data_IF_633880936191
#
_entry.id   IF_633880936191
#
_cell.length_a   1.000
_cell.length_b   1.000
_cell.length_c   1.000
_cell.angle_alpha   90.00
_cell.angle_beta   90.00
_cell.angle_gamma   90.00
#
_symmetry.space_group_name_H-M   'P 1'
#
loop_
_entity.id
_entity.type
_entity.pdbx_description
1 polymer ?
#
# COMPACT_ATOMS: atom_id res chain seq x y z
N UNK A 1 -15.33 7.47 15.41
CA UNK A 1 -16.06 6.44 13.81
C UNK A 1 -15.64 7.25 12.94
N UNK A 2 -15.18 6.58 11.96
CA UNK A 2 -15.13 6.86 10.26
C UNK A 2 -16.65 7.30 9.96
N UNK A 3 -16.37 8.28 8.92
CA UNK A 3 -17.59 8.60 8.87
C UNK A 3 -17.13 8.61 6.90
N UNK A 4 -16.31 9.29 6.46
CA UNK A 4 -16.17 9.21 5.25
C UNK A 4 -14.81 8.90 5.05
N UNK A 5 -14.19 7.79 3.79
CA UNK A 5 -12.80 7.51 3.98
C UNK A 5 -13.01 7.20 2.43
N UNK A 6 -11.92 8.04 1.97
CA UNK A 6 -11.12 8.02 0.39
C UNK A 6 -10.18 6.60 0.31
N UNK A 7 -10.69 5.92 -0.64
CA UNK A 7 -9.71 4.60 -1.08
C UNK A 7 -8.65 5.06 -2.20
N UNK A 8 -7.35 4.96 -1.90
CA UNK A 8 -6.43 5.53 -2.58
C UNK A 8 -5.74 4.09 -3.35
N UNK A 9 -6.61 3.19 -4.20
CA UNK A 9 -6.65 2.20 -5.02
C UNK A 9 -7.37 2.64 -6.20
N UNK A 10 -7.58 1.24 -6.83
CA UNK A 10 -8.36 1.36 -8.29
C UNK A 10 -8.86 -0.65 -8.35
N UNK A 11 -9.85 -0.62 -9.43
CA UNK A 11 -9.99 -1.84 -9.41
C UNK A 11 -11.27 -2.74 -8.62
N UNK A 12 -10.44 -3.97 -8.33
CA UNK A 12 -10.92 -4.86 -7.70
C UNK A 12 -10.79 -4.45 -5.84
N UNK A 13 -9.65 -4.03 -5.80
CA UNK A 13 -9.87 -3.67 -4.27
C UNK A 13 -10.56 -2.65 -3.84
N UNK A 14 -10.22 -1.80 -4.74
CA UNK A 14 -10.87 -0.21 -4.32
C UNK A 14 -12.37 -0.89 -4.47
N UNK A 15 -13.07 -1.84 -5.11
CA UNK A 15 -14.50 -2.60 -5.18
C UNK A 15 -14.52 -2.93 -3.77
N UNK A 16 -13.39 -3.59 -3.27
CA UNK A 16 -13.81 -4.43 -1.94
C UNK A 16 -13.71 -3.34 -0.80
N UNK A 17 -13.39 -2.48 -0.54
CA UNK A 17 -12.55 -1.70 0.12
C UNK A 17 -14.02 -0.68 -0.06
N UNK A 18 -14.72 -0.20 -0.80
CA UNK A 18 -16.23 0.45 -0.93
C UNK A 18 -17.41 -0.04 -0.26
N UNK A 19 -17.31 -1.60 -0.86
CA UNK A 19 -18.63 -2.42 0.01
C UNK A 19 -17.92 -2.43 1.33
N UNK A 20 -17.24 -2.58 1.86
CA UNK A 20 -16.70 -2.81 3.20
C UNK A 20 -16.82 -1.63 4.11
N UNK A 21 -16.56 -0.41 3.41
CA UNK A 21 -17.13 1.33 3.67
C UNK A 21 -19.01 1.02 4.30
N UNK A 22 -19.51 0.72 2.37
CA UNK A 22 -20.82 0.39 2.93
C UNK A 22 -21.87 -0.28 3.99
N UNK A 23 -21.13 -1.41 4.07
CA UNK A 23 -21.47 -2.08 4.76
C UNK A 23 -21.47 -1.61 5.94
N UNK A 24 -19.78 -0.60 6.44
CA UNK A 24 -20.48 -0.60 7.78
C UNK A 24 -20.60 1.04 8.01
N UNK A 25 -21.49 1.42 7.26
CA UNK A 25 -22.34 3.01 7.04
C UNK A 25 -21.38 4.53 6.89
N UNK A 26 -20.13 4.24 6.14
CA UNK A 26 -19.00 5.14 6.11
C UNK A 26 -19.15 5.38 4.80
N UNK A 27 -19.40 6.43 4.43
CA UNK A 27 -19.00 6.91 2.91
C UNK A 27 -17.85 6.69 2.43
N UNK A 28 -18.07 6.05 0.83
CA UNK A 28 -16.91 5.93 0.10
C UNK A 28 -16.46 6.94 -1.22
N UNK A 29 -15.31 7.57 -1.15
CA UNK A 29 -14.73 8.19 -2.01
C UNK A 29 -13.51 7.45 -2.79
N UNK A 30 -13.81 7.39 -4.16
CA UNK A 30 -12.91 6.92 -4.97
C UNK A 30 -11.89 7.72 -5.81
N UNK A 31 -11.14 7.62 -6.07
CA UNK A 31 -9.98 8.56 -7.03
C UNK A 31 -10.05 7.78 -8.12
N UNK A 32 -10.12 8.38 -9.27
CA UNK A 32 -9.85 7.61 -10.63
C UNK A 32 -9.23 8.44 -11.56
N UNK A 33 -8.04 7.42 -12.46
CA UNK A 33 -7.63 8.39 -13.49
C UNK A 33 -8.60 8.48 -14.73
N UNK A 34 -8.49 8.96 -15.68
CA UNK A 34 -9.24 8.87 -16.97
C UNK A 34 -9.06 7.51 -17.56
N UNK A 35 -8.39 6.28 -17.61
CA UNK A 35 -9.04 5.30 -18.21
C UNK A 35 -9.79 4.49 -17.35
N UNK A 36 -10.11 4.80 -15.80
CA UNK A 36 -11.06 4.10 -15.00
C UNK A 36 -12.37 4.66 -15.18
N UNK A 37 -12.46 5.61 -15.76
CA UNK A 37 -14.01 6.37 -15.58
C UNK A 37 -15.34 5.05 -16.20
N UNK A 38 -16.14 5.09 -15.66
CA UNK A 38 -17.42 4.72 -15.33
C UNK A 38 -16.67 2.83 -15.18
N UNK A 39 -15.66 2.38 -14.43
CA UNK A 39 -15.87 1.24 -13.95
C UNK A 39 -16.07 1.25 -12.79
N UNK A 40 -16.39 -0.07 -12.55
CA UNK A 40 -17.13 -0.70 -11.27
C UNK A 40 -16.88 -0.22 -10.15
N UNK A 41 -15.80 0.01 -9.76
CA UNK A 41 -15.33 0.82 -8.59
C UNK A 41 -15.77 2.50 -8.37
N UNK A 42 -15.72 2.74 -9.48
CA UNK A 42 -16.18 4.71 -9.41
C UNK A 42 -17.89 4.62 -10.01
N UNK A 43 -18.47 3.66 -9.90
CA UNK A 43 -20.03 3.18 -9.55
C UNK A 43 -20.31 3.07 -8.11
N UNK A 44 -19.62 1.90 -7.31
CA UNK A 44 -19.66 1.49 -5.90
C UNK A 44 -19.51 3.03 -5.37
N UNK A 45 -18.75 3.89 -5.38
CA UNK A 45 -18.19 4.75 -4.58
C UNK A 45 -19.57 5.92 -4.42
N UNK A 46 -19.74 6.72 -2.99
CA UNK A 46 -20.56 7.49 -2.88
C UNK A 46 -20.45 9.15 -3.60
N UNK A 47 -18.89 9.07 -3.93
CA UNK A 47 -18.24 10.05 -4.92
C UNK A 47 -17.00 9.95 -5.26
N UNK A 48 -16.99 9.97 -6.43
CA UNK A 48 -15.87 9.20 -7.59
C UNK A 48 -15.24 10.77 -8.19
N UNK A 49 -13.97 10.82 -7.95
CA UNK A 49 -12.75 12.09 -7.98
C UNK A 49 -11.96 11.76 -9.10
N UNK A 50 -12.04 12.25 -10.29
CA UNK A 50 -11.13 12.04 -11.10
C UNK A 50 -9.67 13.06 -10.56
N UNK A 51 -8.41 11.89 -11.11
CA UNK A 51 -7.04 12.34 -10.84
C UNK A 51 -6.74 13.26 -12.04
N UNK A 52 -6.17 14.16 -11.94
CA UNK A 52 -5.31 15.43 -13.07
C UNK A 52 -3.99 14.48 -13.52
N UNK A 53 -3.56 14.34 -15.00
CA UNK A 53 -2.35 13.86 -15.19
C UNK A 53 -2.62 12.91 -15.83
N UNK A 54 -1.03 12.04 -16.98
CA UNK A 54 -0.54 11.47 -17.51
C UNK A 54 -0.19 10.62 -16.85
N UNK A 55 -0.43 9.00 -17.23
CA UNK A 55 0.12 7.70 -16.34
C UNK A 55 0.70 7.79 -14.52
N UNK A 56 0.87 6.79 -13.77
CA UNK A 56 0.82 6.56 -12.62
C UNK A 56 1.41 6.98 -11.57
N UNK A 57 2.51 8.30 -12.03
CA UNK A 57 3.42 9.07 -11.56
C UNK A 57 2.60 10.13 -10.77
N UNK A 58 1.61 10.74 -12.13
CA UNK A 58 0.79 11.95 -11.84
C UNK A 58 -0.77 11.57 -11.35
N UNK A 59 -1.07 10.37 -11.40
CA UNK A 59 -2.27 10.39 -11.09
C UNK A 59 -2.07 9.40 -9.42
N UNK A 60 -2.16 7.96 -9.70
CA UNK A 60 -2.36 7.35 -8.16
C UNK A 60 -0.97 7.08 -7.21
N UNK A 61 0.08 7.62 -8.03
CA UNK A 61 1.33 7.82 -7.09
C UNK A 61 1.74 9.07 -6.61
N UNK A 62 1.00 10.03 -6.82
CA UNK A 62 0.80 11.16 -6.76
C UNK A 62 0.09 11.83 -5.01
N UNK A 63 0.96 11.66 -4.17
CA UNK A 63 0.49 11.80 -2.45
C UNK A 63 -0.19 12.83 -2.41
N UNK A 64 0.53 13.75 -3.18
CA UNK A 64 -0.02 15.36 -2.73
C UNK A 64 -1.02 15.83 -3.43
N UNK A 65 -2.01 14.99 -4.96
CA UNK A 65 -3.10 15.53 -5.28
C UNK A 65 -3.75 14.15 -4.80
N UNK A 66 -3.62 13.52 -3.98
CA UNK A 66 -4.58 12.77 -3.59
C UNK A 66 -4.83 13.06 -1.61
N UNK A 67 -4.05 13.23 -1.29
CA UNK A 67 -4.05 13.87 0.35
C UNK A 67 -5.22 15.57 -0.15
N UNK A 68 -4.82 16.04 -1.34
CA UNK A 68 -5.25 17.67 -1.49
C UNK A 68 -7.32 17.12 -1.83
N UNK A 69 -7.53 15.82 -2.62
CA UNK A 69 -8.77 15.81 -2.92
C UNK A 69 -9.49 14.98 -1.19
N UNK A 70 -8.67 14.20 -0.62
CA UNK A 70 -9.29 13.59 0.67
C UNK A 70 -10.01 15.13 1.59
N UNK A 71 -8.88 16.07 1.69
CA UNK A 71 -9.08 17.04 2.71
C UNK A 71 -10.58 18.28 1.97
N UNK A 72 -10.20 18.47 0.29
CA UNK A 72 -11.57 18.93 -0.29
C UNK A 72 -12.62 17.99 -0.16
N UNK A 73 -12.71 16.54 -0.24
CA UNK A 73 -13.82 16.19 0.07
C UNK A 73 -14.54 15.60 1.47
N UNK A 74 -13.73 16.11 2.74
CA UNK A 74 -14.56 16.14 4.13
C UNK A 74 -14.34 14.06 4.15
N UNK A 75 -12.62 13.93 3.85
CA UNK A 75 -12.59 13.08 4.02
C UNK A 75 -12.18 12.65 5.83
N UNK A 76 -12.37 11.93 6.63
CA UNK A 76 -11.38 11.51 7.62
C UNK A 76 -11.16 10.65 7.74
N UNK A 77 -10.73 10.06 6.67
CA UNK A 77 -9.24 8.51 6.74
C UNK A 77 -9.00 8.38 5.07
N UNK A 78 -7.77 7.80 5.05
CA UNK A 78 -7.66 6.72 3.74
C UNK A 78 -7.12 5.27 3.95
N UNK A 79 -7.65 5.00 2.65
CA UNK A 79 -7.62 3.38 2.87
C UNK A 79 -6.67 3.29 1.80
N UNK A 80 -5.38 2.71 2.05
CA UNK A 80 -4.82 2.81 0.40
C UNK A 80 -4.67 1.41 -0.21
N UNK A 81 -5.46 0.53 0.37
CA UNK A 81 -5.41 -0.49 -0.45
C UNK A 81 -4.06 -1.37 -0.34
N UNK A 82 -3.38 -2.10 -1.85
CA UNK A 82 -2.18 -2.45 -1.79
C UNK A 82 -1.58 -2.36 -2.84
N UNK A 83 -0.28 -2.43 -3.07
CA UNK A 83 0.18 -1.67 -4.41
C UNK A 83 0.50 -0.14 -4.01
N UNK A 84 0.66 0.65 -5.04
CA UNK A 84 0.77 1.87 -4.81
C UNK A 84 1.19 2.26 -3.80
N UNK A 85 0.42 3.36 -3.11
CA UNK A 85 1.04 4.13 -2.36
C UNK A 85 1.08 3.29 -0.71
N UNK A 86 0.52 1.92 -0.56
CA UNK A 86 0.61 0.98 0.38
C UNK A 86 1.38 0.70 1.26
N UNK A 87 2.32 0.79 0.50
CA UNK A 87 4.00 1.01 0.88
C UNK A 87 5.01 1.87 1.10
N UNK A 88 4.32 2.85 1.27
CA UNK A 88 4.69 4.07 0.93
C UNK A 88 4.84 4.73 2.17
N UNK A 89 5.62 4.98 3.22
CA UNK A 89 5.95 4.93 4.67
C UNK A 89 5.73 6.38 5.18
N UNK A 90 6.35 7.07 3.68
CA UNK A 90 6.11 8.98 3.52
C UNK A 90 4.86 9.38 3.31
N UNK A 91 4.16 8.66 2.78
CA UNK A 91 2.48 9.13 2.40
C UNK A 91 2.26 8.21 3.77
N UNK A 92 1.90 7.31 4.60
CA UNK A 92 0.93 7.08 5.47
C UNK A 92 1.71 8.58 6.94
N UNK A 93 2.62 8.68 6.76
CA UNK A 93 3.16 9.97 7.82
C UNK A 93 2.20 11.11 7.07
N UNK A 94 2.56 11.48 5.92
CA UNK A 94 1.81 12.83 5.65
C UNK A 94 0.32 12.52 5.73
N UNK A 95 -0.45 11.64 5.95
CA UNK A 95 -1.84 11.74 6.26
C UNK A 95 -2.42 11.56 7.27
N UNK A 96 -1.20 11.29 8.21
CA UNK A 96 -1.47 10.87 9.77
C UNK A 96 -1.15 12.70 10.31
N UNK A 97 -0.17 13.21 9.73
CA UNK A 97 0.11 15.05 9.97
C UNK A 97 -0.53 15.62 9.27
N UNK A 98 -1.47 15.52 8.34
CA UNK A 98 -2.51 16.16 7.46
C UNK A 98 -4.01 16.12 8.27
N UNK A 99 -3.48 15.09 9.89
CA UNK A 99 -4.28 14.77 10.73
C UNK A 99 -5.71 13.94 10.36
N UNK A 100 -5.72 13.53 9.45
CA UNK A 100 -6.56 12.18 8.83
C UNK A 100 -6.13 10.94 9.29
N UNK A 101 -7.01 10.07 9.39
CA UNK A 101 -6.91 8.87 9.68
C UNK A 101 -6.26 7.55 8.75
N UNK A 102 -4.96 6.84 9.27
CA UNK A 102 -4.23 6.28 7.97
C UNK A 102 -4.56 5.33 8.24
N UNK A 103 -5.78 4.14 7.36
CA UNK A 103 -5.97 2.73 7.69
C UNK A 103 -5.16 1.82 7.14
N UNK A 104 -4.28 1.41 7.85
CA UNK A 104 -3.15 0.71 7.42
C UNK A 104 -2.09 0.34 8.83
N UNK A 105 -0.74 -0.01 8.22
CA UNK A 105 0.28 -0.10 9.41
C UNK A 105 0.93 1.04 9.51
N UNK A 106 1.36 1.60 10.78
CA UNK A 106 2.35 2.57 10.97
C UNK A 106 3.00 2.73 9.85
N UNK A 107 3.90 3.97 9.74
CA UNK A 107 4.96 4.38 8.77
C UNK A 107 6.14 3.53 8.84
N UNK A 108 6.64 3.42 10.34
CA UNK A 108 7.68 2.07 11.41
C UNK A 108 7.32 0.97 10.60
N UNK A 109 6.43 0.19 10.60
CA UNK A 109 5.81 -1.21 10.26
C UNK A 109 5.91 -1.09 8.92
N UNK A 110 5.98 -0.17 8.26
CA UNK A 110 5.87 -0.14 6.88
C UNK A 110 7.48 0.03 6.25
N UNK A 111 8.35 0.38 6.95
CA UNK A 111 9.66 1.16 6.82
C UNK A 111 9.92 -0.34 6.90
N UNK A 112 10.20 -0.85 8.11
CA UNK A 112 10.63 -2.23 8.42
C UNK A 112 10.57 -3.46 7.88
N UNK A 113 9.26 -3.76 7.45
CA UNK A 113 8.74 -4.75 6.31
C UNK A 113 8.55 -4.29 4.86
N UNK A 114 9.21 -3.34 4.21
CA UNK A 114 9.73 -3.10 2.71
C UNK A 114 11.02 -3.76 2.53
N UNK A 115 12.24 -3.76 3.31
CA UNK A 115 13.12 -4.03 3.12
C UNK A 115 13.24 -5.23 3.53
N UNK A 116 12.91 -6.59 2.76
CA UNK A 116 13.21 -7.78 2.89
C UNK A 116 13.92 -8.47 3.83
N UNK A 117 15.06 -8.17 4.15
CA UNK A 117 16.27 -8.62 4.95
C UNK A 117 16.08 -8.14 6.31
N UNK A 118 15.51 -6.92 6.61
CA UNK A 118 15.12 -6.41 7.58
C UNK A 118 14.10 -6.76 8.18
N UNK A 119 12.56 -7.29 7.42
CA UNK A 119 11.81 -8.03 7.77
C UNK A 119 11.97 -9.25 8.05
N UNK A 120 13.05 -10.17 7.44
CA UNK A 120 13.45 -11.45 7.66
C UNK A 120 14.25 -11.49 9.22
N UNK A 121 14.69 -10.23 9.45
CA UNK A 121 15.55 -10.35 10.50
C UNK A 121 14.67 -10.49 12.16
N UNK A 122 14.04 -9.13 11.43
CA UNK A 122 13.10 -8.75 12.89
C UNK A 122 12.11 -10.40 13.17
N UNK A 123 11.10 -10.61 11.99
CA UNK A 123 10.52 -12.10 12.17
C UNK A 123 11.45 -13.03 12.48
N UNK A 124 12.78 -13.25 12.31
CA UNK A 124 13.35 -14.39 13.12
C UNK A 124 13.51 -13.87 14.46
N UNK A 125 13.97 -12.62 15.01
CA UNK A 125 13.61 -12.27 16.30
C UNK A 125 12.91 -12.38 17.08
N UNK A 126 11.64 -11.94 16.50
CA UNK A 126 10.61 -12.14 16.93
C UNK A 126 9.56 -13.64 17.21
N UNK A 127 10.47 -14.85 16.79
CA UNK A 127 10.10 -15.95 16.85
C UNK A 127 9.48 -16.87 15.92
N UNK A 128 8.91 -15.92 14.61
CA UNK A 128 8.62 -16.53 13.14
C UNK A 128 8.81 -17.29 13.06
N UNK A 129 8.29 -18.41 12.38
CA UNK A 129 9.35 -18.63 11.47
C UNK A 129 9.39 -18.30 10.46
N UNK A 130 10.65 -18.71 9.46
CA UNK A 130 10.58 -18.00 8.35
C UNK A 130 11.47 -19.04 7.45
N UNK A 131 11.57 -18.76 5.85
CA UNK A 131 12.06 -19.59 5.17
C UNK A 131 13.82 -19.52 5.08
N UNK A 132 14.38 -20.91 5.33
CA UNK A 132 16.11 -20.35 5.38
C UNK A 132 16.60 -19.51 3.58
N UNK A 133 17.59 -18.64 4.05
CA UNK A 133 17.82 -18.07 2.95
C UNK A 133 19.32 -17.56 3.81
N UNK A 134 20.51 -16.61 3.28
CA UNK A 134 21.19 -16.45 3.08
C UNK A 134 21.75 -14.81 2.53
N UNK A 135 22.35 -13.59 2.52
CA UNK A 135 22.37 -12.67 1.38
C UNK A 135 23.65 -12.82 1.18
N UNK A 136 24.04 -12.73 -0.06
CA UNK A 136 25.28 -12.74 -0.85
C UNK A 136 25.67 -11.90 -1.69
N UNK A 137 26.28 -10.70 -1.28
CA UNK A 137 26.48 -9.12 -2.28
C UNK A 137 27.92 -9.83 -2.92
N UNK A 138 28.82 -10.53 -2.71
CA UNK A 138 30.27 -11.39 -3.65
C UNK A 138 29.40 -11.89 -5.14
N UNK A 139 30.60 -12.53 -5.71
CA UNK A 139 29.83 -13.36 -7.27
C UNK A 139 29.81 -14.46 -6.81
N UNK A 140 29.87 -15.36 -7.93
CA UNK A 140 29.48 -16.79 -8.45
C UNK A 140 29.86 -17.70 -6.96
N UNK A 141 31.45 -17.31 -6.65
CA UNK A 141 32.10 -18.12 -5.60
C UNK A 141 31.63 -18.47 -4.13
N UNK A 142 30.98 -16.96 -3.78
CA UNK A 142 30.32 -17.08 -2.57
C UNK A 142 29.08 -17.20 -2.39
N UNK A 143 28.36 -17.29 -3.58
CA UNK A 143 26.95 -18.33 -3.50
C UNK A 143 27.32 -19.61 -4.05
N UNK A 144 28.44 -20.40 -4.04
CA UNK A 144 28.32 -21.38 -4.37
C UNK A 144 29.06 -21.79 -2.83
N UNK A 145 29.96 -21.00 -1.98
CA UNK A 145 30.67 -21.71 -0.45
C UNK A 145 28.77 -21.72 0.46
N UNK A 146 27.89 -20.56 0.07
CA UNK A 146 26.83 -20.15 1.01
C UNK A 146 25.83 -21.02 0.73
N UNK A 147 25.66 -21.38 -0.52
CA UNK A 147 24.68 -22.32 -0.78
C UNK A 147 23.98 -24.36 0.07
N UNK A 148 25.29 -24.34 0.57
CA UNK A 148 25.22 -26.07 1.42
C UNK A 148 24.37 -25.62 2.07
N UNK A 149 24.87 -24.58 2.89
CA UNK A 149 24.60 -24.14 4.52
C UNK A 149 23.07 -24.03 4.32
N UNK A 150 22.34 -23.24 3.38
CA UNK A 150 20.59 -22.95 3.19
C UNK A 150 20.07 -24.29 2.87
N UNK A 151 20.79 -25.11 1.77
CA UNK A 151 20.23 -26.57 1.44
C UNK A 151 19.77 -26.82 -0.09
N UNK A 152 19.58 -27.17 -0.83
CA UNK A 152 18.75 -27.87 -1.71
C UNK A 152 17.24 -28.31 -1.57
N UNK A 153 16.62 -28.00 -2.70
CA UNK A 153 16.77 -26.82 -3.51
C UNK A 153 16.52 -25.36 -2.81
N UNK A 154 17.38 -24.45 -4.27
CA UNK A 154 17.55 -22.78 -3.43
C UNK A 154 16.84 -22.33 -4.60
N UNK A 155 16.50 -20.98 -4.62
CA UNK A 155 16.17 -19.92 -5.42
C UNK A 155 17.55 -18.64 -5.34
N UNK A 156 17.62 -18.29 -6.15
CA UNK A 156 18.64 -17.35 -6.56
C UNK A 156 17.44 -16.30 -6.72
N UNK A 157 17.51 -15.19 -5.97
CA UNK A 157 17.11 -13.74 -6.70
C UNK A 157 17.84 -12.58 -6.82
#
# INVERSE_FOLDING_TARGET
>A
MLKRTLVANRGEIACRILRACREAGIEGVAIFAGNDSGTLFTELADIAVELEGDGLAETYLNQEQILQIAIENDCDSIHPGFGFLSERADFAQAVIDSGLIWIGPSPEAITKMGDKMTARITMKEAGVPVIPGEEVDGGLQEVLDVAPSVGYPLLLK
#
